data_IF_010471584705
#
_entry.id   IF_010471584705
#
_cell.length_a   1.000
_cell.length_b   1.000
_cell.length_c   1.000
_cell.angle_alpha   90.00
_cell.angle_beta   90.00
_cell.angle_gamma   90.00
#
_symmetry.space_group_name_H-M   'P 1'
#
loop_
_entity.id
_entity.type
_entity.pdbx_description
1 polymer ?
#
# COMPACT_ATOMS: atom_id res chain seq x y z
N UNK A 1 10.89 -14.46 2.68
CA UNK A 1 10.94 -14.05 1.72
C UNK A 1 10.06 -12.81 2.13
N UNK A 2 10.59 -11.51 1.72
CA UNK A 2 10.45 -10.23 2.34
C UNK A 2 8.76 -10.35 1.02
N UNK A 3 8.36 -8.85 1.67
CA UNK A 3 7.31 -8.52 1.14
C UNK A 3 7.66 -8.00 -0.64
N UNK A 4 8.56 -7.65 -0.51
CA UNK A 4 9.38 -6.71 -1.66
C UNK A 4 9.51 -8.25 -2.69
N UNK A 5 9.95 -9.02 -2.76
CA UNK A 5 10.08 -10.19 -2.93
C UNK A 5 9.06 -11.23 -3.69
N UNK A 6 8.09 -11.18 -2.46
CA UNK A 6 6.47 -11.91 -2.69
C UNK A 6 6.00 -11.31 -3.69
N UNK A 7 6.12 -9.54 -3.75
CA UNK A 7 5.13 -9.28 -5.38
C UNK A 7 6.19 -9.36 -6.75
N UNK A 8 7.47 -9.66 -6.44
CA UNK A 8 8.34 -9.45 -7.72
C UNK A 8 7.74 -10.95 -8.11
N UNK A 9 8.16 -12.06 -7.11
CA UNK A 9 7.53 -13.59 -7.64
C UNK A 9 5.67 -13.59 -8.06
N UNK A 10 4.78 -12.89 -7.53
CA UNK A 10 4.02 -12.73 -7.94
C UNK A 10 3.97 -12.26 -9.15
N UNK A 11 4.38 -11.01 -9.83
CA UNK A 11 4.51 -10.56 -11.12
C UNK A 11 5.11 -12.08 -11.61
N UNK A 12 6.08 -12.84 -11.43
CA UNK A 12 6.69 -13.13 -12.60
C UNK A 12 5.21 -14.39 -12.63
N UNK A 13 4.72 -15.30 -11.48
CA UNK A 13 4.41 -16.32 -12.09
C UNK A 13 2.62 -15.96 -12.48
N UNK A 14 2.69 -14.78 -12.00
CA UNK A 14 1.56 -14.62 -13.69
C UNK A 14 1.65 -14.16 -14.95
N UNK A 15 2.97 -14.48 -15.32
CA UNK A 15 3.69 -14.63 -16.64
C UNK A 15 3.65 -12.92 -16.65
N UNK A 16 3.59 -12.04 -15.95
CA UNK A 16 4.03 -10.73 -16.53
C UNK A 16 5.17 -10.33 -16.01
N UNK A 17 5.50 -8.94 -17.07
CA UNK A 17 6.74 -8.35 -17.19
C UNK A 17 7.37 -7.50 -16.04
N UNK A 18 8.17 -8.08 -15.40
CA UNK A 18 8.63 -7.11 -14.01
C UNK A 18 10.04 -6.38 -14.54
N UNK A 19 9.72 -5.35 -15.02
CA UNK A 19 10.33 -4.05 -15.65
C UNK A 19 11.48 -3.56 -14.25
N UNK A 20 12.82 -3.38 -14.71
CA UNK A 20 13.49 -1.89 -13.80
C UNK A 20 12.58 -1.26 -13.23
N UNK A 21 11.90 -0.29 -14.27
CA UNK A 21 10.42 1.25 -13.53
C UNK A 21 9.50 -0.11 -12.61
N UNK A 22 9.05 -1.29 -13.16
CA UNK A 22 8.46 -1.43 -11.82
C UNK A 22 9.02 -2.28 -10.57
N UNK A 23 9.81 -2.52 -10.86
CA UNK A 23 10.86 -3.00 -9.41
C UNK A 23 11.22 -2.03 -8.67
N UNK A 24 11.45 -1.07 -9.47
CA UNK A 24 11.57 0.35 -8.76
C UNK A 24 11.01 1.31 -7.80
N UNK A 25 9.40 1.26 -8.45
CA UNK A 25 8.10 1.47 -8.20
C UNK A 25 7.88 0.56 -6.43
N UNK A 26 8.16 -0.51 -7.10
CA UNK A 26 7.44 -1.54 -5.83
C UNK A 26 8.86 -0.80 -4.75
N UNK A 27 9.85 -0.84 -4.55
CA UNK A 27 11.26 -0.20 -3.61
C UNK A 27 10.99 0.61 -2.93
N UNK A 28 10.70 1.85 -4.07
CA UNK A 28 10.17 3.00 -3.31
C UNK A 28 9.11 2.83 -2.28
N UNK A 29 8.04 2.26 -2.56
CA UNK A 29 6.90 1.88 -1.80
C UNK A 29 6.97 1.12 -0.76
N UNK A 30 8.44 0.57 -0.47
CA UNK A 30 8.38 -0.61 0.58
C UNK A 30 8.84 0.67 2.20
N UNK A 31 7.92 -0.02 2.97
CA UNK A 31 7.34 0.83 4.16
C UNK A 31 7.27 2.10 4.25
N UNK A 32 6.79 3.09 3.29
CA UNK A 32 6.07 4.38 3.04
C UNK A 32 4.76 4.28 2.06
N UNK A 33 4.25 5.26 2.63
CA UNK A 33 2.90 5.72 1.43
C UNK A 33 3.55 7.17 0.66
N UNK A 34 3.63 7.55 -0.44
CA UNK A 34 4.09 8.10 -1.34
C UNK A 34 2.52 9.04 -2.53
N UNK A 35 2.57 10.24 -2.22
CA UNK A 35 1.90 11.11 -3.62
C UNK A 35 2.68 10.75 -4.51
N UNK A 36 1.78 10.90 -5.69
CA UNK A 36 2.08 11.25 -7.11
C UNK A 36 3.54 11.89 -7.13
N UNK A 37 3.62 12.98 -6.67
CA UNK A 37 4.37 14.08 -6.83
C UNK A 37 5.66 13.22 -5.99
N UNK A 38 5.73 12.56 -4.97
CA UNK A 38 6.92 12.24 -4.56
C UNK A 38 7.62 10.54 -4.91
N UNK A 39 6.55 10.30 -5.55
CA UNK A 39 6.76 9.24 -6.06
C UNK A 39 7.55 9.55 -7.01
N UNK A 40 7.57 10.07 -8.06
CA UNK A 40 8.28 10.98 -9.88
C UNK A 40 9.46 11.62 -8.93
N UNK A 41 9.47 12.44 -8.08
CA UNK A 41 10.72 12.79 -7.45
C UNK A 41 11.66 11.76 -6.87
N UNK A 42 10.89 10.48 -6.12
CA UNK A 42 11.89 9.46 -5.56
C UNK A 42 12.22 8.52 -7.37
N UNK A 43 11.90 8.49 -8.02
CA UNK A 43 12.06 7.34 -9.32
C UNK A 43 12.91 8.40 -10.11
N UNK A 44 13.04 9.65 -10.33
CA UNK A 44 13.74 10.79 -11.33
C UNK A 44 15.12 10.23 -10.61
N UNK A 45 15.65 10.13 -8.76
CA UNK A 45 17.02 10.36 -8.36
C UNK A 45 17.16 8.69 -9.15
N UNK A 46 16.61 8.04 -9.32
CA UNK A 46 16.96 6.71 -9.74
C UNK A 46 17.10 6.69 -11.34
N UNK A 47 16.70 7.38 -11.95
CA UNK A 47 16.91 7.79 -13.55
C UNK A 47 15.54 8.00 -14.40
N UNK A 48 14.39 7.44 -13.67
CA UNK A 48 13.18 7.37 -14.61
C UNK A 48 12.67 8.33 -14.49
N UNK A 49 12.52 9.26 -15.17
CA UNK A 49 11.70 10.49 -15.67
C UNK A 49 10.70 10.85 -16.38
N UNK A 50 10.31 9.35 -17.13
CA UNK A 50 9.43 9.41 -18.18
C UNK A 50 7.82 9.63 -17.36
N UNK A 51 7.04 10.53 -16.83
CA UNK A 51 6.03 10.74 -16.52
C UNK A 51 5.04 9.35 -16.84
N UNK A 52 4.76 9.38 -18.36
CA UNK A 52 3.60 8.08 -18.73
C UNK A 52 3.66 6.88 -18.48
N UNK A 53 5.69 6.61 -18.18
CA UNK A 53 5.67 5.59 -17.55
C UNK A 53 5.36 5.26 -16.48
N UNK A 54 5.17 5.94 -15.31
CA UNK A 54 5.10 6.41 -14.03
C UNK A 54 3.41 5.94 -13.77
N UNK A 55 3.06 6.76 -14.46
CA UNK A 55 1.12 6.72 -14.39
C UNK A 55 0.98 5.04 -14.93
N UNK A 56 1.60 3.92 -16.39
CA UNK A 56 1.47 3.06 -16.49
C UNK A 56 1.58 1.83 -15.70
N UNK A 57 2.97 2.30 -14.85
CA UNK A 57 3.55 1.12 -13.91
C UNK A 57 2.44 1.31 -12.64
N UNK A 58 2.13 2.52 -12.59
CA UNK A 58 0.90 2.69 -11.34
C UNK A 58 -0.72 1.72 -11.73
N UNK A 59 -0.95 2.03 -12.86
CA UNK A 59 -2.34 1.30 -13.20
C UNK A 59 -1.87 0.05 -13.27
N UNK A 60 -0.41 -0.40 -13.80
CA UNK A 60 -0.46 -2.01 -14.38
C UNK A 60 -0.33 -2.12 -12.67
N UNK A 61 0.10 -1.87 -11.13
CA UNK A 61 0.17 -2.56 -10.79
C UNK A 61 -1.33 -2.46 -9.33
N UNK A 62 -1.58 -1.33 -9.49
CA UNK A 62 -3.14 -1.45 -9.25
C UNK A 62 -3.85 -2.39 -9.68
N UNK A 63 -4.18 -2.59 -11.34
CA UNK A 63 -4.77 -3.65 -11.71
C UNK A 63 -4.38 -4.82 -11.47
N UNK A 64 -3.18 -5.52 -10.68
CA UNK A 64 -2.56 -6.58 -10.26
C UNK A 64 -2.68 -6.64 -8.58
N UNK A 65 -3.43 -5.76 -8.11
CA UNK A 65 -3.78 -5.69 -6.60
C UNK A 65 -2.27 -5.47 -5.52
N UNK A 66 -0.90 -5.03 -6.60
CA UNK A 66 0.46 -4.68 -5.64
C UNK A 66 0.41 -3.15 -5.11
N UNK A 67 -0.26 -2.83 -5.67
CA UNK A 67 -0.71 -1.46 -5.51
C UNK A 67 -1.85 -0.79 -5.20
N UNK A 68 -2.21 -0.17 -4.22
CA UNK A 68 -3.59 0.65 -4.00
C UNK A 68 -3.72 2.28 -3.64
N UNK A 69 -4.67 3.09 -3.50
CA UNK A 69 -4.63 4.25 -3.54
C UNK A 69 -5.34 4.49 -1.78
N UNK A 70 -4.72 5.42 -0.97
CA UNK A 70 -5.63 5.78 -0.04
C UNK A 70 -5.50 7.14 0.03
N UNK A 71 -6.72 7.44 0.95
CA UNK A 71 -7.00 9.42 0.69
C UNK A 71 -7.00 9.51 2.09
N UNK A 72 -5.87 10.27 2.86
CA UNK A 72 -5.50 10.92 3.80
C UNK A 72 -5.53 12.21 4.33
N UNK A 73 -6.66 12.76 5.06
CA UNK A 73 -6.93 14.06 4.78
C UNK A 73 -6.93 14.74 3.07
N UNK A 74 -7.83 13.85 2.39
CA UNK A 74 -8.45 14.74 1.44
C UNK A 74 -6.72 14.62 0.06
N UNK A 75 -5.73 14.35 0.54
CA UNK A 75 -4.14 13.68 -0.24
C UNK A 75 -4.90 12.19 -0.58
N UNK A 76 -4.36 12.26 -1.68
CA UNK A 76 -3.90 10.83 -2.75
C UNK A 76 -2.79 10.07 -2.72
N UNK A 77 -2.52 8.85 -1.35
CA UNK A 77 -1.41 8.46 -1.41
C UNK A 77 -1.47 7.04 -2.34
N UNK A 78 -0.22 6.52 -2.56
CA UNK A 78 0.09 5.66 -2.74
C UNK A 78 0.17 4.36 -2.23
N UNK A 79 -0.18 3.25 -2.06
CA UNK A 79 1.07 2.36 -1.15
C UNK A 79 1.38 0.68 -1.64
N UNK A 80 2.00 0.22 -0.99
CA UNK A 80 1.90 -1.33 -1.23
C UNK A 80 0.75 -2.52 -0.08
N UNK A 81 0.04 -3.19 -1.51
CA UNK A 81 -1.27 -4.00 -0.76
C UNK A 81 -0.80 -4.37 0.10
N UNK A 82 -1.38 -5.00 1.14
CA UNK A 82 -0.86 -6.23 2.05
C UNK A 82 -1.10 -7.59 1.28
N UNK A 83 0.18 -8.04 2.07
CA UNK A 83 0.35 -9.37 1.13
C UNK A 83 -0.55 -10.17 1.13
N UNK A 84 -0.90 -10.58 2.98
CA UNK A 84 -1.71 -11.34 2.84
C UNK A 84 -2.76 -10.91 4.10
N UNK A 85 -4.36 -10.60 4.02
CA UNK A 85 -5.39 -10.55 4.67
C UNK A 85 -4.83 -10.95 6.12
N UNK A 86 -5.22 -9.83 7.37
CA UNK A 86 -4.76 -10.23 8.53
C UNK A 86 -3.60 -11.11 9.04
N UNK A 87 -2.45 -10.51 8.39
CA UNK A 87 -1.37 -11.06 8.76
C UNK A 87 -0.38 -10.18 9.16
N UNK A 88 0.13 -10.56 9.59
CA UNK A 88 0.90 -9.62 11.45
C UNK A 88 1.67 -8.49 10.32
N UNK A 89 2.60 -8.95 9.95
CA UNK A 89 4.17 -8.11 9.50
C UNK A 89 3.27 -7.43 8.56
N UNK A 90 2.04 -7.50 7.84
CA UNK A 90 1.45 -6.66 6.82
C UNK A 90 0.33 -5.48 7.35
N UNK A 91 0.00 -5.43 8.87
CA UNK A 91 -1.26 -4.85 9.41
C UNK A 91 -1.03 -3.56 9.84
N UNK A 92 -1.12 -2.86 8.84
CA UNK A 92 -1.05 -1.28 9.28
C UNK A 92 -2.24 -0.39 9.43
N UNK A 93 -2.15 0.18 10.22
CA UNK A 93 -3.60 0.87 10.28
C UNK A 93 -3.15 2.07 10.37
N UNK A 94 -3.63 3.13 9.19
CA UNK A 94 -2.97 4.36 9.35
C UNK A 94 -3.89 5.51 10.02
N UNK A 95 -3.42 5.90 10.76
CA UNK A 95 -4.41 7.31 11.68
C UNK A 95 -4.06 9.03 11.50
N UNK A 96 -5.28 9.21 10.66
CA UNK A 96 -4.99 10.78 10.56
C UNK A 96 -5.44 11.36 11.92
N UNK A 97 -4.76 12.16 12.46
CA UNK A 97 -4.92 13.15 13.88
C UNK A 97 -5.62 14.09 13.46
N UNK A 98 -6.33 14.33 13.44
CA UNK A 98 -7.29 15.92 13.06
C UNK A 98 -6.86 17.20 13.56
N UNK A 99 -6.34 16.91 15.27
CA UNK A 99 -5.76 17.97 16.17
C UNK A 99 -4.41 18.49 15.87
N UNK A 100 -3.47 17.34 15.55
CA UNK A 100 -2.52 17.93 15.26
C UNK A 100 -1.40 17.82 13.89
N UNK A 101 -3.01 17.24 13.01
CA UNK A 101 -2.52 16.76 11.73
C UNK A 101 -1.23 16.20 11.30
N UNK A 102 -0.99 14.72 12.05
CA UNK A 102 -0.21 13.94 12.02
C UNK A 102 -1.07 12.73 11.27
N UNK A 103 0.01 12.03 10.56
CA UNK A 103 -0.33 10.42 10.30
C UNK A 103 0.34 9.50 10.94
N UNK A 104 0.14 8.78 11.91
CA UNK A 104 0.23 7.93 12.64
C UNK A 104 -0.05 6.28 11.91
N UNK A 105 0.93 5.03 12.34
CA UNK A 105 0.65 3.86 11.92
C UNK A 105 0.88 3.45 13.30
N UNK A 106 -0.03 2.23 13.46
CA UNK A 106 -0.33 1.66 14.18
C UNK A 106 -0.54 0.36 13.02
N UNK A 107 0.15 -0.99 14.18
CA UNK A 107 0.96 -2.05 14.07
C UNK A 107 -0.17 -3.19 14.67
N UNK A 108 -1.34 -3.92 14.22
CA UNK A 108 -2.03 -4.42 15.44
C UNK A 108 -2.56 -5.80 14.25
N UNK A 109 -2.22 -6.63 14.62
CA UNK A 109 -2.79 -8.23 13.52
C UNK A 109 -4.43 -8.88 14.26
N UNK A 110 -4.28 -8.29 15.02
CA UNK A 110 -6.11 -8.84 16.47
C UNK A 110 -6.81 -8.24 15.61
N UNK A 111 -6.63 -7.16 15.13
CA UNK A 111 -7.82 -6.71 14.37
C UNK A 111 -8.15 -6.72 13.06
N UNK A 112 -6.89 -7.01 12.36
CA UNK A 112 -6.90 -7.48 10.67
C UNK A 112 -7.31 -8.97 10.72
N UNK A 113 -7.03 -9.66 11.94
CA UNK A 113 -7.27 -11.17 11.96
C UNK A 113 -9.55 -11.13 12.08
N UNK A 114 -9.55 -10.29 13.10
CA UNK A 114 -10.92 -10.06 13.05
C UNK A 114 -11.77 -9.88 12.09
N UNK A 115 -11.74 -8.94 11.20
CA UNK A 115 -11.82 -8.60 10.11
C UNK A 115 -11.92 -9.43 9.19
N UNK A 116 -10.67 -10.37 8.89
CA UNK A 116 -10.15 -11.35 8.05
C UNK A 116 -11.25 -12.42 8.22
N UNK A 117 -11.92 -12.56 9.65
CA UNK A 117 -12.29 -13.98 9.61
C UNK A 117 -13.79 -13.45 10.04
N UNK A 118 -14.22 -12.35 9.84
CA UNK A 118 -15.32 -11.86 9.96
C UNK A 118 -16.58 -12.92 9.18
N UNK A 119 -18.00 -13.25 9.65
CA UNK A 119 -18.62 -13.83 9.26
C UNK A 119 -18.92 -13.29 8.10
N UNK A 120 -19.39 -12.19 7.94
CA UNK A 120 -20.03 -11.06 7.24
C UNK A 120 -19.25 -11.07 5.65
N UNK A 121 -17.54 -11.71 5.93
CA UNK A 121 -16.91 -11.64 4.49
C UNK A 121 -16.51 -13.57 4.57
N UNK A 122 -17.32 -14.18 5.21
CA UNK A 122 -17.07 -15.47 4.70
C UNK A 122 -17.49 -16.10 3.43
N UNK A 123 -17.91 -15.33 2.71
CA UNK A 123 -18.16 -15.70 1.18
C UNK A 123 -16.95 -15.11 0.00
N UNK A 124 -16.29 -14.42 0.72
CA UNK A 124 -15.31 -14.04 0.17
C UNK A 124 -13.92 -14.03 0.24
N UNK A 125 -12.94 -14.16 -0.77
CA UNK A 125 -11.83 -14.28 -0.70
C UNK A 125 -10.91 -12.99 -0.84
N UNK A 126 -10.90 -12.50 0.40
CA UNK A 126 -10.29 -11.13 0.30
C UNK A 126 -8.41 -10.88 -0.05
N UNK A 127 -8.07 -9.60 -1.20
CA UNK A 127 -6.96 -9.50 -1.78
C UNK A 127 -6.27 -8.92 -0.67
N UNK A 128 -6.82 -7.99 -0.27
CA UNK A 128 -6.32 -7.11 1.13
C UNK A 128 -7.03 -6.66 1.84
N UNK A 129 -6.51 -6.01 3.11
CA UNK A 129 -7.51 -5.21 4.22
C UNK A 129 -6.88 -3.90 4.67
N UNK A 130 -7.24 -2.77 4.15
CA UNK A 130 -6.69 -1.61 4.47
C UNK A 130 -7.78 -0.92 5.44
N UNK A 131 -6.99 -0.12 6.55
CA UNK A 131 -8.19 0.44 7.54
C UNK A 131 -7.35 2.04 7.76
N UNK A 132 -8.07 3.00 7.48
CA UNK A 132 -7.70 4.24 7.80
C UNK A 132 -8.56 4.72 8.42
N UNK A 133 -8.17 5.81 9.60
CA UNK A 133 -8.87 6.15 10.60
C UNK A 133 -8.76 7.72 10.69
N UNK A 134 -9.62 8.59 10.80
CA UNK A 134 -9.89 9.69 11.61
C UNK A 134 -10.40 10.04 12.74
N UNK A 135 -8.96 10.63 13.65
CA UNK A 135 -9.54 10.64 14.69
C UNK A 135 -9.26 12.04 15.59
N UNK A 136 -8.71 12.53 16.67
CA UNK A 136 -8.09 13.28 17.38
C UNK A 136 -8.40 12.49 18.81
N UNK A 137 -6.99 13.24 19.30
CA UNK A 137 -6.74 12.87 20.75
C UNK A 137 -7.41 13.25 21.57
N UNK A 138 -7.95 12.45 22.66
CA UNK A 138 -8.76 12.58 23.65
C UNK A 138 -8.24 13.45 24.95
N UNK A 139 -9.09 14.26 24.89
CA UNK A 139 -8.98 15.64 25.98
C UNK A 139 -9.24 14.39 27.25
N UNK A 140 -8.00 15.54 28.24
CA UNK A 140 -7.64 14.55 29.47
C UNK A 140 -8.62 14.81 30.66
#
# INVERSE_FOLDING_TARGET
>A
MNLKERYFNKIRQENLRLTKSRRAMIEILENQHLTFKEIQKALAQRGFYNVSTIYNNLEFLMEHKIVVELFINNTKYYDLAMGNPGHSADSHIHIMLRDTNEIVEVNNADIFDYIANHEALSHLDLDYIRITISAQNKKK
#
